data_IF_231606084199
#
_entry.id   IF_231606084199
#
_cell.length_a   1.000
_cell.length_b   1.000
_cell.length_c   1.000
_cell.angle_alpha   90.00
_cell.angle_beta   90.00
_cell.angle_gamma   90.00
#
_symmetry.space_group_name_H-M   'P 1'
#
loop_
_entity.id
_entity.type
_entity.pdbx_description
1 polymer ?
#
# COMPACT_ATOMS: atom_id res chain seq x y z
N UNK A 1 -13.39 15.08 -10.60
CA UNK A 1 -13.02 15.56 -9.91
C UNK A 1 -11.15 15.20 -10.19
N UNK A 2 -10.50 16.11 -10.48
CA UNK A 2 -8.88 15.34 -9.94
C UNK A 2 -8.21 15.22 -8.77
N UNK A 3 -7.72 14.15 -8.33
CA UNK A 3 -6.98 13.85 -7.07
C UNK A 3 -5.61 13.71 -7.32
N UNK A 4 -4.90 14.17 -6.46
CA UNK A 4 -3.99 13.83 -6.34
C UNK A 4 -3.52 12.80 -4.60
N UNK A 5 -2.85 11.44 -5.07
CA UNK A 5 -3.41 10.72 -4.04
C UNK A 5 -1.50 11.02 -3.03
N UNK A 6 -1.80 11.58 -1.60
CA UNK A 6 -0.86 11.18 -0.41
C UNK A 6 -0.35 9.53 -0.10
N UNK A 7 -1.49 8.54 -0.31
CA UNK A 7 -0.94 7.31 -0.30
C UNK A 7 -1.28 6.18 -1.42
N UNK A 8 -0.79 4.93 -1.15
CA UNK A 8 -1.08 4.26 -1.96
C UNK A 8 -2.36 3.67 -1.91
N UNK A 9 -3.04 3.66 -2.93
CA UNK A 9 -4.81 3.35 -2.75
C UNK A 9 -4.95 2.17 -3.94
N UNK A 10 -5.41 0.88 -3.20
CA UNK A 10 -5.64 -0.49 -4.13
C UNK A 10 -6.59 0.18 -5.13
N UNK A 11 -6.88 -0.75 -6.28
CA UNK A 11 -7.06 0.38 -7.40
C UNK A 11 -7.54 1.27 -7.97
N UNK A 12 -6.52 2.22 -7.58
CA UNK A 12 -6.26 3.22 -7.86
C UNK A 12 -5.14 3.85 -8.42
N UNK A 13 -4.16 3.29 -7.40
CA UNK A 13 -2.78 3.87 -8.14
C UNK A 13 -1.65 4.15 -6.31
N UNK A 14 -0.59 5.06 -6.82
CA UNK A 14 0.35 5.41 -6.07
C UNK A 14 0.51 6.55 -4.91
N UNK A 15 0.95 6.51 -4.24
CA UNK A 15 1.46 7.96 -3.85
C UNK A 15 1.88 8.74 -4.45
N UNK A 16 1.55 9.86 -5.13
CA UNK A 16 2.55 10.70 -5.81
C UNK A 16 1.50 11.11 -6.93
N UNK A 17 1.07 10.45 -7.44
CA UNK A 17 -0.13 9.81 -8.76
C UNK A 17 -0.99 11.15 -8.79
N UNK A 18 -1.92 11.78 -9.72
CA UNK A 18 -3.27 12.29 -10.35
C UNK A 18 -3.97 11.12 -10.83
N UNK A 19 -5.20 11.58 -10.30
CA UNK A 19 -6.43 10.91 -10.76
C UNK A 19 -7.30 11.32 -11.23
N UNK A 20 -8.18 10.97 -11.99
CA UNK A 20 -9.67 11.24 -12.25
C UNK A 20 -10.34 10.47 -11.62
N UNK A 21 -11.54 11.27 -10.57
CA UNK A 21 -12.18 10.03 -10.05
C UNK A 21 -13.60 10.82 -9.81
N UNK A 22 -14.57 9.78 -9.80
CA UNK A 22 -16.19 10.54 -9.50
C UNK A 22 -15.73 11.72 -8.22
N UNK A 23 -16.93 12.55 -8.74
CA UNK A 23 -16.68 13.33 -7.59
C UNK A 23 -17.06 13.53 -6.11
N UNK A 24 -18.28 12.07 -5.97
CA UNK A 24 -18.69 11.31 -4.59
C UNK A 24 -17.26 10.32 -4.01
N UNK A 25 -16.95 10.26 -4.81
CA UNK A 25 -15.73 8.94 -4.64
C UNK A 25 -14.44 9.78 -3.65
N UNK A 26 -13.78 10.84 -4.50
CA UNK A 26 -12.93 11.88 -3.94
C UNK A 26 -13.37 12.85 -2.62
N UNK A 27 -15.10 13.47 -3.04
CA UNK A 27 -15.47 14.03 -1.50
C UNK A 27 -15.55 13.08 -0.35
N UNK A 28 -16.29 12.04 -0.74
CA UNK A 28 -16.55 11.42 0.65
C UNK A 28 -15.70 10.28 1.38
N UNK A 29 -14.91 9.80 0.28
CA UNK A 29 -14.33 8.60 0.87
C UNK A 29 -12.56 8.95 0.45
N UNK A 30 -12.18 9.34 -0.47
CA UNK A 30 -10.59 9.95 -0.77
C UNK A 30 -10.02 10.76 0.16
N UNK A 31 -10.64 11.74 0.57
CA UNK A 31 -9.81 13.13 1.09
C UNK A 31 -10.62 12.98 2.92
N UNK A 32 -11.60 12.66 3.62
CA UNK A 32 -12.04 12.41 4.48
C UNK A 32 -11.02 11.06 5.14
N UNK A 33 -10.77 10.33 4.76
CA UNK A 33 -9.63 9.51 4.95
C UNK A 33 -8.39 10.09 4.80
N UNK A 34 -8.00 10.92 4.49
CA UNK A 34 -6.48 11.38 4.22
C UNK A 34 -6.01 10.47 3.12
N UNK A 35 -6.46 10.20 2.42
CA UNK A 35 -5.97 9.33 1.24
C UNK A 35 -5.13 10.13 0.25
N UNK A 36 -6.16 10.85 -0.33
CA UNK A 36 -6.32 12.36 -1.67
C UNK A 36 -6.36 13.54 -0.86
N UNK A 37 -5.69 14.62 -1.73
CA UNK A 37 -5.80 15.53 -1.66
C UNK A 37 -6.56 16.35 -3.15
N UNK A 38 -7.52 16.91 -3.07
CA UNK A 38 -7.71 18.00 -4.94
C UNK A 38 -6.37 18.46 -5.52
N UNK A 39 -6.52 18.12 -6.58
CA UNK A 39 -5.31 17.99 -7.67
C UNK A 39 -5.14 19.56 -7.65
N UNK A 40 -4.63 20.79 -7.15
CA UNK A 40 -4.39 22.01 -7.32
C UNK A 40 -2.75 22.48 -7.88
N UNK A 41 -2.89 23.31 -8.87
CA UNK A 41 -1.62 23.50 -9.29
C UNK A 41 -0.43 23.84 -8.34
N UNK A 42 -0.71 24.24 -6.93
CA UNK A 42 0.06 24.11 -5.75
C UNK A 42 0.63 22.65 -5.25
N UNK A 43 -0.42 21.88 -5.44
CA UNK A 43 -0.61 20.48 -4.86
C UNK A 43 0.27 19.62 -5.84
N UNK A 44 0.53 19.94 -6.90
CA UNK A 44 0.92 19.17 -8.14
C UNK A 44 2.67 19.39 -7.89
N UNK A 45 3.25 20.40 -7.60
CA UNK A 45 4.39 20.58 -7.24
C UNK A 45 5.03 19.64 -6.41
N UNK A 46 4.05 19.49 -5.10
CA UNK A 46 4.94 18.68 -4.07
C UNK A 46 4.50 16.93 -4.55
N UNK A 47 3.55 17.08 -5.47
CA UNK A 47 3.22 15.52 -5.45
C UNK A 47 4.56 14.89 -6.51
N UNK A 48 6.08 15.48 -6.92
CA UNK A 48 6.82 14.86 -7.50
C UNK A 48 7.72 14.20 -5.79
N UNK A 49 8.00 15.29 -4.95
CA UNK A 49 8.63 14.77 -3.61
C UNK A 49 8.05 13.86 -2.87
N UNK A 50 6.56 13.80 -3.10
CA UNK A 50 5.83 12.65 -2.16
C UNK A 50 6.09 11.13 -3.38
N UNK A 51 5.80 11.41 -4.06
CA UNK A 51 6.34 10.17 -5.29
C UNK A 51 7.28 9.29 -5.14
N UNK A 52 8.94 10.87 -4.83
CA UNK A 52 10.00 10.29 -4.28
C UNK A 52 10.12 9.92 -3.00
N UNK A 53 9.80 10.20 -1.98
CA UNK A 53 9.45 9.88 -0.42
C UNK A 53 9.05 8.15 -0.33
N UNK A 54 8.01 7.55 -1.24
CA UNK A 54 7.03 6.85 -1.40
C UNK A 54 7.60 5.40 -2.06
N UNK A 55 8.80 6.24 -2.82
CA UNK A 55 9.42 5.16 -3.80
C UNK A 55 11.03 4.69 -2.59
N UNK A 56 11.06 5.49 -1.93
CA UNK A 56 11.84 5.69 -1.10
C UNK A 56 11.83 4.67 -0.04
N UNK A 57 10.39 4.57 0.49
CA UNK A 57 10.04 3.58 1.61
C UNK A 57 9.48 2.32 1.20
N UNK A 58 8.92 2.59 -0.17
CA UNK A 58 8.58 1.31 -0.86
C UNK A 58 9.90 0.28 -0.76
N UNK A 59 10.91 0.91 -1.60
CA UNK A 59 12.04 -0.17 -1.63
C UNK A 59 12.86 -0.69 0.02
N UNK A 60 12.55 0.60 0.64
CA UNK A 60 12.60 0.22 2.14
C UNK A 60 11.84 -1.56 2.80
N UNK A 61 10.56 -1.30 2.55
CA UNK A 61 9.82 -2.13 3.07
C UNK A 61 9.66 -3.64 2.62
N UNK A 62 10.12 -3.28 0.90
CA UNK A 62 10.21 -4.59 -0.10
C UNK A 62 11.91 -5.46 0.68
N UNK A 63 12.66 -4.44 1.13
CA UNK A 63 14.15 -5.09 1.45
C UNK A 63 13.52 -5.96 2.65
N UNK A 64 12.78 -5.60 3.76
CA UNK A 64 12.43 -6.01 4.78
C UNK A 64 11.46 -7.11 4.64
N UNK A 65 10.77 -7.12 3.71
CA UNK A 65 9.13 -8.28 3.28
C UNK A 65 10.33 -9.36 2.55
N UNK A 66 11.74 -9.30 1.87
CA UNK A 66 12.29 -10.03 1.30
C UNK A 66 13.28 -10.98 2.51
N UNK A 67 13.64 -10.14 3.59
CA UNK A 67 14.55 -10.40 4.35
C UNK A 67 13.57 -11.47 5.30
N UNK A 68 12.31 -10.97 5.50
CA UNK A 68 11.41 -11.52 6.85
C UNK A 68 10.90 -13.31 5.26
N UNK A 69 11.10 -13.20 4.23
CA UNK A 69 10.54 -14.40 3.71
C UNK A 69 11.36 -15.66 3.57
N UNK A 70 12.78 -15.16 3.53
CA UNK A 70 13.67 -15.60 3.82
C UNK A 70 13.66 -16.64 4.86
N UNK A 71 13.43 -15.64 5.89
CA UNK A 71 13.60 -16.25 7.23
C UNK A 71 12.61 -17.40 7.38
N UNK A 72 11.26 -16.95 6.65
CA UNK A 72 9.99 -18.34 7.00
C UNK A 72 10.30 -19.39 6.33
N UNK A 73 11.11 -19.20 5.54
CA UNK A 73 11.08 -20.27 3.70
C UNK A 73 11.96 -21.44 5.03
N UNK A 74 13.15 -20.38 5.68
CA UNK A 74 13.74 -21.74 6.57
C UNK A 74 13.46 -22.67 8.04
N UNK A 75 12.07 -21.83 8.57
CA UNK A 75 11.19 -22.41 9.35
C UNK A 75 10.70 -23.66 9.21
N UNK A 76 10.98 -24.83 9.69
CA UNK A 76 10.07 -25.95 9.17
C UNK A 76 9.29 -26.24 11.08
N UNK A 77 8.12 -25.85 10.56
CA UNK A 77 7.11 -25.90 12.05
C UNK A 77 6.74 -27.96 11.97
N UNK A 78 7.51 -28.75 12.47
CA UNK A 78 7.03 -29.71 13.01
C UNK A 78 6.04 -29.54 14.04
N UNK A 79 4.31 -30.44 13.55
CA UNK A 79 3.17 -29.64 14.68
C UNK A 79 3.15 -31.75 15.21
N UNK A 80 3.34 -31.87 16.42
CA UNK A 80 3.20 -33.62 17.00
C UNK A 80 2.04 -33.69 17.11
N UNK A 81 0.95 -34.29 16.92
CA UNK A 81 -0.76 -34.36 16.95
C UNK A 81 -0.87 -36.35 17.38
N UNK A 82 -1.22 -36.48 19.01
CA UNK A 82 -1.79 -37.82 19.24
C UNK A 82 -2.90 -38.54 18.07
N UNK A 83 -2.60 -38.87 17.01
CA UNK A 83 -3.28 -40.43 15.75
C UNK A 83 -4.32 -40.97 16.52
N UNK A 84 -5.75 -40.75 16.46
CA UNK A 84 -6.03 -42.00 16.62
C UNK A 84 -5.99 -43.34 16.07
N UNK A 85 -6.91 -44.21 16.28
CA UNK A 85 -6.03 -46.02 15.43
C UNK A 85 -6.93 -45.41 13.80
N UNK A 86 -7.13 -44.74 13.65
CA UNK A 86 -8.13 -44.62 12.40
C UNK A 86 -7.22 -43.35 11.24
N UNK A 87 -6.07 -42.93 11.78
CA UNK A 87 -5.37 -41.91 10.92
C UNK A 87 -5.80 -40.60 10.01
N UNK A 88 -7.06 -40.88 11.46
CA UNK A 88 -7.81 -39.19 11.24
C UNK A 88 -7.33 -38.52 12.62
#
# INVERSE_FOLDING_TARGET
MKVLLKQDVENLGYAGEVHKVAPGFGRNYLIPQGLAVLATPGMMKQADAWRKKAEARRAQLRAEYEALAAKIQDVTLKFTAKAGNTGK
#
